data_IF_294639935408
#
_entry.id   IF_294639935408
#
_cell.length_a   1.000
_cell.length_b   1.000
_cell.length_c   1.000
_cell.angle_alpha   90.00
_cell.angle_beta   90.00
_cell.angle_gamma   90.00
#
_symmetry.space_group_name_H-M   'P 1'
#
loop_
_entity.id
_entity.type
_entity.pdbx_description
1 polymer ?
#
# COMPACT_ATOMS: atom_id res chain seq x y z
N UNK A 1 -9.67 -7.60 30.58
CA UNK A 1 -7.37 -7.53 29.89
C UNK A 1 -7.79 -7.50 28.66
N UNK A 2 -6.94 -6.57 28.27
CA UNK A 2 -6.52 -5.76 27.00
C UNK A 2 -5.46 -7.13 26.48
N UNK A 3 -6.55 -7.33 25.13
CA UNK A 3 -6.04 -8.72 23.91
C UNK A 3 -4.80 -8.08 23.45
N UNK A 4 -4.26 -9.09 23.09
CA UNK A 4 -2.65 -8.74 22.36
C UNK A 4 -2.73 -8.10 21.41
N UNK A 5 -3.29 -7.73 20.56
CA UNK A 5 -3.86 -7.13 18.96
C UNK A 5 -4.02 -6.25 19.48
N UNK A 6 -4.95 -5.60 21.03
CA UNK A 6 -4.97 -4.37 20.96
C UNK A 6 -3.96 -3.14 21.63
N UNK A 7 -3.11 -4.20 22.87
CA UNK A 7 -2.18 -3.87 22.90
C UNK A 7 -1.06 -3.19 21.69
N UNK A 8 -1.19 -4.54 20.62
CA UNK A 8 -0.07 -3.81 19.68
C UNK A 8 -0.98 -2.89 18.81
N UNK A 9 -1.97 -2.46 18.49
CA UNK A 9 -2.64 -1.18 18.00
C UNK A 9 -2.59 0.17 19.02
N UNK A 10 -2.44 -0.34 20.38
CA UNK A 10 -2.15 0.93 20.82
C UNK A 10 -0.45 1.31 20.83
N UNK A 11 0.50 0.49 20.79
CA UNK A 11 1.73 0.42 20.52
C UNK A 11 1.69 1.23 18.92
N UNK A 12 1.11 1.23 17.81
CA UNK A 12 1.07 1.42 16.87
C UNK A 12 0.49 2.73 16.80
N UNK A 13 -0.73 3.16 17.55
CA UNK A 13 -0.95 4.64 17.85
C UNK A 13 -0.39 5.55 18.67
N UNK A 14 0.93 4.93 19.69
CA UNK A 14 1.69 5.82 20.24
C UNK A 14 2.74 5.91 18.82
N UNK A 15 3.06 5.05 18.24
CA UNK A 15 3.92 5.45 17.18
C UNK A 15 2.96 6.53 15.82
N UNK A 16 2.13 6.40 15.46
CA UNK A 16 1.72 7.52 14.78
C UNK A 16 1.47 9.14 15.50
N UNK A 17 1.67 8.56 16.44
CA UNK A 17 1.02 10.08 17.25
C UNK A 17 2.53 10.98 17.65
N UNK A 18 3.59 9.88 17.61
CA UNK A 18 5.01 10.45 17.62
C UNK A 18 5.11 10.88 16.46
N UNK A 19 4.66 10.22 15.21
CA UNK A 19 5.21 10.33 13.77
C UNK A 19 4.04 11.38 13.13
N UNK A 20 3.49 12.17 13.76
CA UNK A 20 2.37 12.85 13.10
C UNK A 20 1.52 12.37 12.16
N UNK A 21 1.86 11.33 11.94
CA UNK A 21 0.98 11.00 10.62
C UNK A 21 -0.58 10.59 10.51
N UNK A 22 -1.59 11.33 10.23
CA UNK A 22 -3.05 11.50 10.52
C UNK A 22 -3.55 10.39 9.95
N UNK A 23 -3.13 9.93 8.63
CA UNK A 23 -3.33 8.84 8.04
C UNK A 23 -3.31 7.05 8.54
N UNK A 24 -2.34 7.37 9.43
CA UNK A 24 -2.03 6.01 10.27
C UNK A 24 -3.07 6.40 11.65
N UNK A 25 -2.91 7.16 12.35
CA UNK A 25 -3.68 7.53 13.76
C UNK A 25 -5.35 7.50 13.05
N UNK A 26 -5.74 8.12 11.69
CA UNK A 26 -7.34 7.68 11.75
C UNK A 26 -7.78 5.76 11.16
N UNK A 27 -6.59 5.32 10.67
CA UNK A 27 -6.57 4.24 10.43
C UNK A 27 -6.79 3.76 12.15
N UNK A 28 -5.62 3.07 12.80
CA UNK A 28 -5.88 2.90 13.93
C UNK A 28 -6.98 3.29 14.51
N UNK A 29 -7.51 4.44 14.57
CA UNK A 29 -8.66 4.81 15.33
C UNK A 29 -9.89 3.95 15.25
N UNK A 30 -9.58 3.49 13.70
CA UNK A 30 -10.99 3.03 13.43
C UNK A 30 -11.03 1.88 13.49
N UNK A 31 -10.22 1.46 13.74
CA UNK A 31 -9.54 -0.46 14.25
C UNK A 31 -10.20 -0.75 15.17
N UNK A 32 -9.82 0.35 16.08
CA UNK A 32 -10.05 0.09 17.54
C UNK A 32 -11.49 0.48 18.06
N UNK A 33 -12.03 1.40 16.93
CA UNK A 33 -13.84 2.12 17.56
C UNK A 33 -14.87 0.53 16.72
N UNK A 34 -14.39 -0.17 16.06
CA UNK A 34 -14.95 -1.44 15.19
C UNK A 34 -14.25 -2.37 16.29
N UNK A 35 -13.49 -2.69 17.04
CA UNK A 35 -12.75 -4.03 17.93
C UNK A 35 -13.96 -3.57 19.10
N UNK A 36 -14.01 -2.15 19.81
CA UNK A 36 -14.53 -2.25 20.62
C UNK A 36 -16.12 -2.45 20.68
N UNK A 37 -16.57 -2.05 19.77
CA UNK A 37 -18.20 -2.02 19.17
C UNK A 37 -18.66 -3.62 19.46
N UNK A 38 -17.41 -4.60 19.17
CA UNK A 38 -18.07 -6.05 19.19
C UNK A 38 -18.31 -6.24 17.34
N UNK A 39 -18.56 -5.29 16.69
CA UNK A 39 -18.39 -5.24 15.24
C UNK A 39 -17.52 -6.25 14.36
N UNK A 40 -15.89 -6.57 14.68
CA UNK A 40 -14.94 -6.82 14.57
C UNK A 40 -15.32 -8.46 13.58
N UNK A 41 -15.86 -9.16 14.22
CA UNK A 41 -16.09 -10.15 13.55
C UNK A 41 -16.54 -10.61 12.23
N UNK A 42 -17.39 -9.12 12.02
CA UNK A 42 -18.27 -9.20 10.76
C UNK A 42 -17.78 -7.66 9.99
N UNK A 43 -16.91 -6.69 10.04
CA UNK A 43 -16.50 -5.77 9.33
C UNK A 43 -14.95 -5.95 8.75
N UNK A 44 -13.95 -6.90 10.02
CA UNK A 44 -12.99 -7.16 9.59
C UNK A 44 -12.73 -7.86 8.42
N UNK A 45 -13.35 -9.53 8.04
CA UNK A 45 -13.36 -10.00 7.15
C UNK A 45 -13.44 -9.42 6.08
N UNK A 46 -14.55 -8.47 5.98
CA UNK A 46 -14.84 -7.49 4.80
C UNK A 46 -13.65 -6.30 4.33
N UNK A 47 -13.49 -5.75 5.50
CA UNK A 47 -12.41 -4.84 5.17
C UNK A 47 -11.16 -5.57 4.89
N UNK A 48 -10.85 -7.09 4.91
CA UNK A 48 -9.61 -7.45 4.73
C UNK A 48 -9.81 -8.10 3.24
N UNK A 49 -11.30 -8.44 2.67
CA UNK A 49 -11.44 -8.72 1.39
C UNK A 49 -11.05 -8.05 0.46
N UNK A 50 -12.02 -6.68 0.56
CA UNK A 50 -12.18 -5.58 -0.38
C UNK A 50 -11.68 -4.43 -0.10
N UNK A 51 -10.87 -4.08 1.17
CA UNK A 51 -10.70 -2.48 1.35
C UNK A 51 -9.48 -2.14 0.34
N UNK A 52 -8.34 -3.41 0.11
CA UNK A 52 -7.42 -2.88 -0.78
C UNK A 52 -7.73 -2.35 -2.11
N UNK A 53 -9.06 -3.11 -2.13
CA UNK A 53 -9.36 -2.71 -4.14
C UNK A 53 -10.40 -1.48 -3.73
N UNK A 54 -11.23 -1.08 -2.72
CA UNK A 54 -12.10 0.19 -2.39
C UNK A 54 -10.95 1.37 -2.27
N UNK A 55 -9.64 1.03 -1.72
CA UNK A 55 -8.58 2.23 -1.76
C UNK A 55 -7.96 2.22 -2.91
N UNK A 56 -7.58 1.58 -3.61
CA UNK A 56 -6.76 1.77 -5.15
C UNK A 56 -8.21 2.72 -6.00
N UNK A 57 -9.35 1.91 -5.86
CA UNK A 57 -10.70 2.64 -6.10
C UNK A 57 -10.69 4.31 -6.20
N UNK A 58 -10.56 4.76 -5.15
CA UNK A 58 -10.23 6.07 -4.50
C UNK A 58 -9.34 6.74 -5.26
N UNK A 59 -8.02 6.00 -4.94
CA UNK A 59 -6.40 6.77 -5.47
C UNK A 59 -6.77 6.45 -6.98
N UNK A 60 -7.37 6.14 -7.65
CA UNK A 60 -7.50 5.95 -8.75
C UNK A 60 -8.27 6.83 -9.22
N UNK A 61 -9.69 6.96 -8.60
CA UNK A 61 -10.65 8.92 -8.96
C UNK A 61 -9.88 10.15 -8.19
N UNK A 62 -9.05 10.06 -7.91
CA UNK A 62 -8.20 10.99 -7.17
C UNK A 62 -7.76 11.33 -8.58
N UNK A 63 -6.54 10.58 -8.89
CA UNK A 63 -5.78 10.54 -10.16
C UNK A 63 -5.97 10.99 -11.18
N UNK A 64 -7.29 10.75 -11.57
CA UNK A 64 -8.34 11.18 -12.84
C UNK A 64 -8.95 12.34 -13.06
N UNK A 65 -9.25 12.77 -11.44
CA UNK A 65 -9.56 14.42 -11.66
C UNK A 65 -8.92 15.66 -12.26
N UNK A 66 -7.77 15.64 -12.80
CA UNK A 66 -7.55 16.87 -13.53
C UNK A 66 -7.48 16.13 -15.12
N UNK A 67 -8.07 14.91 -15.67
CA UNK A 67 -8.74 14.98 -16.96
C UNK A 67 -9.87 14.94 -16.95
N UNK A 68 -10.83 14.81 -15.74
CA UNK A 68 -12.31 15.40 -15.42
C UNK A 68 -12.47 16.86 -15.45
N UNK A 69 -11.38 17.45 -15.06
CA UNK A 69 -11.69 19.33 -15.20
C UNK A 69 -11.11 19.94 -16.07
N UNK A 70 -10.17 18.73 -17.41
CA UNK A 70 -10.07 19.38 -18.50
C UNK A 70 -8.56 19.71 -18.49
N UNK A 71 -8.19 19.93 -17.13
CA UNK A 71 -6.46 20.40 -16.75
C UNK A 71 -5.62 19.69 -17.78
N UNK A 72 -6.16 17.85 -18.48
CA UNK A 72 -5.27 17.19 -19.06
C UNK A 72 -6.29 16.38 -19.90
N UNK A 73 -5.37 16.98 -21.22
CA UNK A 73 -6.32 16.22 -22.38
C UNK A 73 -5.48 16.11 -23.28
N UNK A 74 -6.19 15.76 -24.79
CA UNK A 74 -5.51 14.95 -25.70
C UNK A 74 -4.12 16.15 -26.26
N UNK A 75 -4.23 17.27 -26.18
CA UNK A 75 -3.31 18.07 -26.10
C UNK A 75 -2.17 18.12 -25.56
N UNK A 76 -1.84 17.88 -24.15
CA UNK A 76 -0.86 17.77 -23.16
C UNK A 76 -0.39 16.19 -23.39
N UNK A 77 -1.40 15.32 -23.98
CA UNK A 77 -1.08 13.71 -24.16
C UNK A 77 -0.18 13.97 -25.29
N UNK A 78 -0.73 14.54 -26.48
CA UNK A 78 0.53 14.70 -28.02
C UNK A 78 1.79 15.75 -27.54
N UNK A 79 1.85 16.50 -26.52
CA UNK A 79 2.98 17.29 -26.08
C UNK A 79 3.95 16.04 -25.53
N UNK A 80 3.11 15.36 -24.27
CA UNK A 80 4.23 14.00 -23.92
C UNK A 80 4.71 12.81 -24.76
N UNK A 81 4.55 12.86 -25.56
CA UNK A 81 4.59 11.97 -26.51
C UNK A 81 6.07 12.26 -27.35
N UNK A 82 6.78 13.59 -27.26
CA UNK A 82 7.66 14.22 -27.44
C UNK A 82 8.86 14.45 -26.96
N UNK A 83 8.29 14.09 -25.42
CA UNK A 83 9.52 14.04 -24.27
C UNK A 83 9.68 12.38 -23.97
N UNK A 84 11.07 12.78 -23.42
CA UNK A 84 11.83 11.82 -23.42
C UNK A 84 11.28 11.23 -21.66
N UNK A 85 11.12 12.47 -21.10
CA UNK A 85 11.00 12.05 -19.57
C UNK A 85 9.41 11.38 -19.33
N UNK A 86 8.36 11.97 -20.40
CA UNK A 86 7.06 11.11 -20.73
C UNK A 86 7.07 9.63 -20.72
N UNK A 87 8.38 9.38 -21.90
CA UNK A 87 8.30 7.85 -21.86
C UNK A 87 8.95 6.77 -20.56
N UNK A 88 9.90 7.75 -19.60
CA UNK A 88 10.20 7.20 -19.08
C UNK A 88 9.45 7.37 -17.79
N UNK A 89 7.90 7.97 -17.76
CA UNK A 89 7.34 8.31 -16.71
C UNK A 89 6.09 7.08 -17.42
N UNK A 90 5.78 6.96 -18.15
CA UNK A 90 4.95 6.02 -18.69
C UNK A 90 5.35 4.63 -18.21
N UNK A 91 6.85 4.32 -18.92
CA UNK A 91 7.11 2.61 -18.36
C UNK A 91 7.54 2.61 -16.94
N UNK A 92 7.89 3.48 -15.60
CA UNK A 92 7.52 3.47 -14.52
C UNK A 92 6.41 3.43 -14.02
N UNK A 93 5.30 4.40 -14.73
CA UNK A 93 3.98 4.15 -14.04
C UNK A 93 3.56 2.59 -14.00
N UNK A 94 3.78 1.88 -15.62
CA UNK A 94 3.58 0.16 -15.64
C UNK A 94 4.29 -0.88 -15.41
N UNK A 95 5.21 -0.44 -14.88
CA UNK A 95 6.42 -1.45 -13.87
C UNK A 95 6.13 -1.06 -12.35
N UNK A 96 5.65 0.13 -11.76
CA UNK A 96 4.76 0.02 -10.41
C UNK A 96 3.33 -0.59 -10.41
N UNK A 97 2.67 -0.44 -11.58
CA UNK A 97 1.43 -1.06 -11.60
C UNK A 97 1.49 -2.70 -11.55
N UNK A 98 2.17 -3.05 -12.48
CA UNK A 98 2.95 -4.52 -12.18
C UNK A 98 3.19 -5.22 -10.91
N UNK A 99 3.91 -4.44 -10.48
CA UNK A 99 4.93 -4.71 -8.73
C UNK A 99 3.74 -4.51 -7.87
N UNK A 100 2.62 -3.33 -7.90
CA UNK A 100 1.78 -3.06 -7.04
C UNK A 100 0.54 -4.42 -7.46
N UNK A 101 0.32 -5.20 -8.33
CA UNK A 101 -0.72 -6.33 -8.70
C UNK A 101 0.19 -7.78 -8.14
N UNK A 102 1.30 -7.83 -8.16
CA UNK A 102 2.17 -9.01 -7.57
C UNK A 102 2.27 -8.62 -6.24
N UNK A 103 2.31 -7.62 -5.83
CA UNK A 103 2.38 -7.04 -4.56
C UNK A 103 1.10 -7.53 -3.32
N UNK A 104 -0.15 -7.25 -4.29
CA UNK A 104 -1.35 -7.89 -3.47
C UNK A 104 -1.89 -9.45 -3.34
N UNK A 105 -1.23 -9.70 -4.13
CA UNK A 105 -1.54 -11.39 -4.07
C UNK A 105 -0.20 -12.54 -3.18
N UNK A 106 0.79 -11.78 -2.73
CA UNK A 106 1.66 -11.66 -1.97
C UNK A 106 1.42 -11.57 -0.61
N UNK A 107 0.50 -10.08 0.00
CA UNK A 107 -0.12 -9.55 1.36
C UNK A 107 -1.49 -10.35 1.16
N UNK A 108 -1.75 -10.80 0.62
CA UNK A 108 -3.61 -11.79 1.25
C UNK A 108 -2.64 -13.41 1.43
N UNK A 109 -1.40 -13.89 1.25
CA UNK A 109 -1.22 -15.40 1.02
C UNK A 109 -0.43 -15.70 2.29
N UNK A 110 0.40 -14.49 2.68
CA UNK A 110 1.66 -15.09 3.40
C UNK A 110 1.42 -13.88 4.28
N UNK A 111 0.91 -14.21 5.84
CA UNK A 111 0.61 -13.12 6.99
C UNK A 111 2.20 -12.92 7.56
N UNK A 112 2.97 -13.76 7.59
CA UNK A 112 4.59 -13.13 7.81
C UNK A 112 5.33 -12.13 7.37
N UNK A 113 5.20 -11.74 5.76
CA UNK A 113 5.47 -11.04 5.14
C UNK A 113 4.68 -10.04 5.03
N UNK A 114 3.60 -10.27 5.18
CA UNK A 114 2.74 -9.07 5.57
C UNK A 114 2.87 -8.25 6.66
N UNK A 115 3.19 -9.14 7.66
CA UNK A 115 3.44 -8.21 9.03
C UNK A 115 4.68 -7.71 9.21
N UNK A 116 6.02 -8.01 8.52
CA UNK A 116 7.40 -7.45 8.12
C UNK A 116 6.87 -6.28 7.16
N UNK A 117 6.59 -5.92 6.37
CA UNK A 117 5.84 -4.57 5.20
C UNK A 117 5.57 -3.90 6.13
N UNK A 118 4.43 -4.31 6.61
CA UNK A 118 3.73 -3.36 7.71
C UNK A 118 4.27 -3.09 8.37
N UNK A 119 5.47 -3.22 8.94
CA UNK A 119 6.30 -3.27 10.10
C UNK A 119 6.93 -1.80 9.59
N UNK A 120 8.07 -2.43 8.51
CA UNK A 120 8.85 -1.41 7.61
C UNK A 120 7.84 -0.31 7.22
N UNK A 121 6.84 -0.33 6.81
CA UNK A 121 5.95 0.64 6.07
C UNK A 121 6.35 1.55 7.61
N UNK A 122 5.49 1.07 8.85
CA UNK A 122 5.31 1.78 10.00
C UNK A 122 7.11 3.03 10.30
N UNK A 123 7.86 2.22 10.06
CA UNK A 123 9.16 2.65 10.37
C UNK A 123 9.27 4.03 9.50
N UNK A 124 9.58 3.57 8.24
CA UNK A 124 9.55 4.44 6.80
C UNK A 124 8.97 5.89 6.78
N UNK A 125 7.29 5.18 7.57
CA UNK A 125 6.24 6.64 7.69
C UNK A 125 6.65 7.26 9.10
N UNK A 126 7.11 6.73 9.93
CA UNK A 126 7.47 7.63 11.24
C UNK A 126 8.95 8.29 11.09
N UNK A 127 9.47 7.83 10.55
CA UNK A 127 11.24 8.67 10.56
C UNK A 127 12.03 8.59 9.72
N UNK A 128 11.01 8.36 8.44
CA UNK A 128 11.84 8.39 6.78
C UNK A 128 10.17 9.68 5.98
N UNK A 129 9.72 10.08 6.54
CA UNK A 129 8.51 10.89 6.20
C UNK A 129 8.31 9.89 4.83
N UNK A 130 7.91 8.96 4.97
CA UNK A 130 7.38 7.89 4.13
C UNK A 130 5.72 8.13 3.50
N UNK A 131 5.18 7.23 2.78
CA UNK A 131 3.86 7.57 2.68
C UNK A 131 3.29 5.64 2.90
N UNK A 132 2.11 5.79 3.35
CA UNK A 132 1.72 4.37 3.74
C UNK A 132 0.87 3.89 2.67
N UNK A 133 1.18 3.64 1.69
CA UNK A 133 1.57 2.82 0.94
C UNK A 133 2.34 1.86 0.26
N UNK A 134 3.19 1.74 0.83
CA UNK A 134 4.62 1.04 0.94
C UNK A 134 4.01 -0.54 1.12
N UNK A 135 3.17 -0.88 1.77
CA UNK A 135 2.84 -2.25 1.71
C UNK A 135 2.53 -2.75 0.72
N UNK A 136 2.12 -2.51 -0.16
CA UNK A 136 1.72 -2.91 -1.76
C UNK A 136 2.57 -2.87 -2.72
N UNK A 137 3.14 -1.33 -2.94
CA UNK A 137 4.27 -1.37 -3.30
C UNK A 137 5.62 -2.63 -3.24
N UNK A 138 5.75 -2.76 -1.39
CA UNK A 138 6.74 -3.13 -1.01
C UNK A 138 6.92 -4.72 -1.04
N UNK A 139 5.87 -5.28 -1.11
CA UNK A 139 5.23 -7.02 -1.46
C UNK A 139 5.55 -6.98 -2.83
N UNK A 140 5.06 -6.15 -3.67
CA UNK A 140 5.51 -6.15 -5.41
C UNK A 140 6.60 -6.67 -5.58
N UNK A 141 7.80 -5.53 -5.18
CA UNK A 141 9.51 -5.43 -5.03
C UNK A 141 9.55 -7.04 -4.20
N UNK A 142 8.88 -7.38 -3.05
CA UNK A 142 9.53 -8.46 -2.57
C UNK A 142 9.12 -10.31 -3.21
N UNK A 143 7.99 -9.58 -3.80
CA UNK A 143 7.38 -10.96 -4.70
C UNK A 143 8.78 -11.37 -5.79
N UNK A 144 9.14 -9.86 -6.81
CA UNK A 144 9.74 -9.89 -7.61
C UNK A 144 11.10 -10.55 -7.50
N UNK A 145 11.67 -9.98 -6.32
CA UNK A 145 13.16 -10.44 -5.77
C UNK A 145 13.02 -11.89 -5.07
N UNK A 146 11.87 -12.53 -4.62
CA UNK A 146 11.99 -13.91 -4.30
C UNK A 146 12.27 -14.46 -5.72
N UNK A 147 11.58 -14.22 -6.25
CA UNK A 147 11.48 -15.22 -7.52
C UNK A 147 12.52 -15.16 -8.63
N UNK A 148 13.35 -14.22 -8.39
CA UNK A 148 14.41 -13.85 -8.75
C UNK A 148 15.58 -14.83 -8.42
N UNK A 149 15.55 -14.62 -6.99
CA UNK A 149 16.66 -15.49 -6.06
C UNK A 149 15.82 -17.24 -6.04
N UNK A 150 15.10 -16.95 -6.56
CA UNK A 150 14.41 -19.09 -6.59
C UNK A 150 14.82 -19.29 -8.08
N UNK A 151 15.14 -18.44 -9.21
CA UNK A 151 15.54 -18.66 -10.45
C UNK A 151 17.12 -18.64 -10.75
N UNK A 152 17.73 -18.11 -9.60
CA UNK A 152 18.74 -17.93 -9.54
C UNK A 152 19.53 -19.68 -9.03
N UNK A 153 19.08 -19.94 -7.87
CA UNK A 153 19.23 -20.90 -6.87
C UNK A 153 18.85 -22.40 -7.92
N UNK A 154 18.23 -21.99 -9.00
CA UNK A 154 18.08 -23.03 -9.75
C UNK A 154 18.69 -23.54 -11.05
N UNK A 155 19.29 -22.15 -11.12
CA UNK A 155 20.18 -22.31 -12.05
C UNK A 155 21.82 -23.01 -11.85
N UNK A 156 22.40 -22.57 -10.37
CA UNK A 156 23.32 -23.09 -10.20
C UNK A 156 23.26 -24.36 -8.86
N UNK A 157 22.01 -25.15 -8.77
CA UNK A 157 22.49 -26.22 -7.74
C UNK A 157 21.70 -27.58 -9.32
#
# INVERSE_FOLDING_TARGET
LLSQSTLFLLLLMAIALIAKNQSLIIAISVLLLIKWTGLGDKVFPLMQAKGINLGVTIITIAVLVPIATGDIGFKQLGEATKSLYAWVALGSGIAVALVAASGIDLLKNDPHITAALVLGTIVAVSFLNGVAVGPLIGAGIAYLTMRAIQYIAQLWG
#
